data_IF_615308794466
#
_entry.id   IF_615308794466
#
_cell.length_a   1.000
_cell.length_b   1.000
_cell.length_c   1.000
_cell.angle_alpha   90.00
_cell.angle_beta   90.00
_cell.angle_gamma   90.00
#
_symmetry.space_group_name_H-M   'P 1'
#
loop_
_entity.id
_entity.type
_entity.pdbx_description
1 polymer ?
#
# COMPACT_ATOMS: atom_id res chain seq x y z
N UNK A 1 -31.77 30.48 4.67
CA UNK A 1 -30.19 30.56 4.00
C UNK A 1 -29.46 30.85 5.39
N UNK A 2 -29.19 29.50 6.26
CA UNK A 2 -28.57 29.52 7.55
C UNK A 2 -26.80 28.74 6.52
N UNK A 3 -26.04 29.15 6.07
CA UNK A 3 -24.88 28.34 5.84
C UNK A 3 -24.44 27.80 7.01
N UNK A 4 -24.08 25.97 6.60
CA UNK A 4 -23.12 25.17 7.11
C UNK A 4 -22.73 24.88 6.23
N UNK A 5 -21.46 25.36 5.21
CA UNK A 5 -20.62 24.61 4.45
C UNK A 5 -20.14 23.59 5.38
N UNK A 6 -20.35 22.79 5.96
CA UNK A 6 -19.89 21.35 7.10
C UNK A 6 -19.57 20.50 5.64
N UNK A 7 -18.25 20.65 5.38
CA UNK A 7 -16.80 19.30 5.22
C UNK A 7 -17.14 18.53 5.77
N UNK A 8 -18.41 17.92 5.63
CA UNK A 8 -18.53 16.13 6.82
C UNK A 8 -17.79 15.61 6.15
N UNK A 9 -16.17 15.47 6.65
CA UNK A 9 -15.01 14.20 5.97
C UNK A 9 -15.76 13.06 6.40
N UNK A 10 -15.69 12.39 5.22
CA UNK A 10 -16.59 10.82 5.65
C UNK A 10 -15.06 10.32 6.11
N UNK A 11 -15.11 9.64 7.40
CA UNK A 11 -13.96 8.95 8.22
C UNK A 11 -14.24 7.55 8.19
N UNK A 12 -15.59 6.91 7.44
CA UNK A 12 -15.16 5.65 7.29
C UNK A 12 -15.21 5.16 5.93
N UNK A 13 -15.07 6.59 4.73
CA UNK A 13 -14.59 6.46 3.44
C UNK A 13 -12.97 6.45 3.55
N UNK A 14 -12.32 6.71 4.68
CA UNK A 14 -10.87 7.58 4.92
C UNK A 14 -10.68 6.11 5.18
N UNK A 15 -11.02 5.23 6.19
CA UNK A 15 -10.84 4.14 6.79
C UNK A 15 -11.04 2.88 5.55
N UNK A 16 -11.99 2.94 5.48
CA UNK A 16 -12.11 1.97 4.15
C UNK A 16 -11.19 1.67 2.76
N UNK A 17 -10.87 3.24 2.74
CA UNK A 17 -9.57 3.70 1.62
C UNK A 17 -8.30 3.01 2.41
N UNK A 18 -8.13 3.71 3.53
CA UNK A 18 -6.94 2.88 4.49
C UNK A 18 -6.71 1.31 4.36
N UNK A 19 -7.86 0.55 4.71
CA UNK A 19 -8.24 -0.95 4.26
C UNK A 19 -7.83 -1.02 3.04
N UNK A 20 -7.94 -0.88 2.15
CA UNK A 20 -7.81 -1.16 0.65
C UNK A 20 -6.53 -1.24 0.37
N UNK A 21 -5.64 -0.08 0.45
CA UNK A 21 -4.53 0.45 0.43
C UNK A 21 -2.96 -0.67 1.23
N UNK A 22 -3.59 -1.08 2.50
CA UNK A 22 -2.88 -2.41 2.75
C UNK A 22 -3.18 -3.49 2.55
N UNK A 23 -4.01 -4.27 2.20
CA UNK A 23 -4.92 -4.91 1.44
C UNK A 23 -4.03 -5.42 0.12
N UNK A 24 -3.67 -3.71 -0.54
CA UNK A 24 -3.09 -3.88 -1.98
C UNK A 24 -1.68 -3.72 -1.85
N UNK A 25 -1.23 -3.36 -0.45
CA UNK A 25 0.54 -3.58 -0.08
C UNK A 25 0.70 -4.99 0.21
N UNK A 26 0.00 -6.21 1.15
CA UNK A 26 0.16 -7.32 1.46
C UNK A 26 0.11 -7.69 0.20
N UNK A 27 -0.99 -7.82 -0.54
CA UNK A 27 -0.72 -8.50 -1.91
C UNK A 27 0.71 -8.17 -3.05
N UNK A 28 1.00 -6.93 -3.11
CA UNK A 28 2.43 -6.49 -3.95
C UNK A 28 3.50 -7.28 -3.00
N UNK A 29 3.19 -7.10 -1.79
CA UNK A 29 4.46 -8.07 -1.06
C UNK A 29 4.53 -9.53 -0.96
N UNK A 30 3.23 -10.27 -1.20
CA UNK A 30 3.38 -11.57 -1.39
C UNK A 30 3.57 -12.20 -2.84
N UNK A 31 3.57 -11.21 -4.26
CA UNK A 31 3.52 -11.41 -5.46
C UNK A 31 5.43 -11.35 -5.33
N UNK A 32 6.02 -9.83 -5.24
CA UNK A 32 7.33 -9.86 -4.90
C UNK A 32 8.25 -10.99 -4.17
N UNK A 33 7.70 -11.57 -2.91
CA UNK A 33 8.01 -12.76 -2.71
C UNK A 33 8.11 -13.82 -3.91
N UNK A 34 6.52 -14.09 -4.27
CA UNK A 34 6.78 -15.02 -5.24
C UNK A 34 7.96 -14.95 -6.38
N UNK A 35 7.91 -13.86 -6.98
CA UNK A 35 9.15 -13.35 -7.87
C UNK A 35 10.20 -13.79 -7.58
N UNK A 36 10.79 -13.36 -5.93
CA UNK A 36 12.17 -13.87 -5.46
C UNK A 36 12.09 -15.65 -5.07
N UNK A 37 11.37 -15.77 -4.76
CA UNK A 37 11.61 -17.44 -4.64
C UNK A 37 11.08 -18.35 -5.91
N UNK A 38 10.91 -17.78 -7.40
CA UNK A 38 10.95 -18.64 -8.47
C UNK A 38 11.76 -17.94 -9.41
N UNK A 39 12.93 -17.03 -8.74
CA UNK A 39 14.09 -16.63 -9.61
C UNK A 39 14.67 -17.90 -10.55
N UNK A 40 14.69 -16.96 -11.58
CA UNK A 40 15.28 -17.88 -13.47
C UNK A 40 16.45 -18.16 -13.13
N UNK A 41 16.70 -19.40 -13.20
CA UNK A 41 18.00 -19.88 -13.10
C UNK A 41 18.85 -20.19 -12.25
N UNK A 42 17.80 -20.70 -10.98
CA UNK A 42 18.86 -21.21 -9.80
C UNK A 42 20.33 -22.31 -10.20
N UNK A 43 20.76 -22.28 -9.05
CA UNK A 43 21.63 -22.94 -9.36
C UNK A 43 21.38 -24.84 -9.50
N UNK A 44 22.12 -24.83 -10.87
CA UNK A 44 22.35 -25.92 -11.19
C UNK A 44 21.64 -26.42 -12.62
N UNK A 45 20.56 -25.74 -12.79
CA UNK A 45 19.75 -26.12 -13.88
C UNK A 45 20.51 -26.08 -15.54
N UNK A 46 20.44 -26.88 -16.06
CA UNK A 46 21.04 -26.88 -17.27
C UNK A 46 20.86 -25.92 -18.45
N UNK A 47 19.38 -25.45 -18.58
CA UNK A 47 19.20 -24.30 -18.84
C UNK A 47 19.92 -22.37 -18.63
N UNK A 48 20.23 -22.43 -17.66
CA UNK A 48 21.03 -21.78 -17.36
C UNK A 48 22.73 -21.31 -18.04
N UNK A 49 23.24 -22.91 -18.17
CA UNK A 49 24.49 -22.61 -19.37
C UNK A 49 24.43 -22.79 -20.45
N UNK A 50 23.22 -22.91 -21.39
CA UNK A 50 22.80 -22.39 -22.96
C UNK A 50 22.08 -21.17 -23.05
N UNK A 51 21.79 -20.61 -22.16
CA UNK A 51 20.60 -19.28 -22.19
C UNK A 51 21.58 -17.99 -21.23
N UNK A 52 22.91 -18.10 -21.07
CA UNK A 52 23.40 -17.73 -19.78
C UNK A 52 23.61 -15.95 -19.84
N UNK A 53 23.25 -15.41 -21.13
CA UNK A 53 23.02 -13.74 -21.31
C UNK A 53 21.47 -13.75 -21.32
N UNK A 54 20.75 -14.37 -21.83
CA UNK A 54 19.18 -14.30 -22.15
C UNK A 54 18.86 -14.37 -20.80
N UNK A 55 19.35 -15.46 -19.38
CA UNK A 55 18.67 -15.86 -18.46
C UNK A 55 18.65 -15.17 -17.57
N UNK A 56 20.31 -14.24 -17.60
CA UNK A 56 20.86 -13.40 -16.35
C UNK A 56 20.24 -12.18 -17.19
N UNK A 57 19.67 -11.62 -18.07
CA UNK A 57 18.53 -10.43 -18.65
C UNK A 57 17.17 -10.75 -18.08
N UNK A 58 16.62 -11.86 -17.87
CA UNK A 58 15.79 -12.40 -17.61
C UNK A 58 15.52 -12.62 -16.23
N UNK A 59 16.60 -12.49 -15.51
CA UNK A 59 16.96 -12.85 -13.72
C UNK A 59 16.50 -11.48 -12.97
N UNK A 60 17.53 -10.96 -13.70
CA UNK A 60 17.79 -9.09 -13.49
C UNK A 60 16.58 -8.28 -13.50
N UNK A 61 15.54 -8.71 -14.85
CA UNK A 61 14.30 -8.64 -14.95
C UNK A 61 13.35 -8.40 -14.23
N UNK A 62 13.45 -9.61 -13.24
CA UNK A 62 12.26 -10.20 -12.35
C UNK A 62 12.80 -9.66 -11.37
N UNK A 63 14.40 -9.99 -10.47
CA UNK A 63 14.65 -8.60 -9.35
C UNK A 63 14.18 -7.59 -9.30
N UNK A 64 14.38 -6.46 -11.07
CA UNK A 64 14.03 -5.36 -10.92
C UNK A 64 12.07 -5.33 -10.28
N UNK A 65 11.08 -6.26 -11.10
CA UNK A 65 9.64 -6.05 -11.08
C UNK A 65 9.80 -6.46 -9.58
N UNK A 66 10.32 -6.97 -8.68
CA UNK A 66 10.11 -7.65 -7.82
C UNK A 66 10.33 -6.51 -6.16
N UNK A 67 11.42 -5.64 -6.93
CA UNK A 67 11.71 -4.29 -6.30
C UNK A 67 10.66 -3.12 -6.49
N UNK A 68 10.16 -2.94 -7.79
CA UNK A 68 9.22 -2.60 -7.81
C UNK A 68 8.01 -2.88 -7.34
N UNK A 69 7.74 -4.13 -7.08
CA UNK A 69 6.53 -4.48 -6.48
C UNK A 69 6.44 -3.73 -4.58
N UNK A 70 8.19 -4.27 -4.14
CA UNK A 70 8.15 -3.85 -2.85
C UNK A 70 7.52 -2.30 -2.68
N UNK A 71 8.24 -1.50 -3.81
CA UNK A 71 8.48 -0.03 -3.16
C UNK A 71 6.76 0.16 -3.34
N UNK A 72 5.83 0.00 -4.40
CA UNK A 72 4.86 0.03 -4.56
C UNK A 72 4.23 0.15 -3.20
N UNK A 73 4.61 -1.27 -2.58
CA UNK A 73 3.79 -1.99 -1.51
C UNK A 73 4.08 -0.84 -0.15
N UNK A 74 5.21 -0.06 0.02
CA UNK A 74 5.51 0.70 0.92
C UNK A 74 4.59 1.84 0.97
N UNK A 75 4.81 2.26 -0.51
CA UNK A 75 4.19 3.48 -0.73
C UNK A 75 2.71 3.33 -0.35
N UNK A 76 1.85 2.43 -0.16
CA UNK A 76 0.32 2.05 -0.64
C UNK A 76 0.31 1.74 1.26
N UNK A 77 1.40 1.71 2.11
CA UNK A 77 1.14 0.93 3.72
C UNK A 77 1.25 2.67 3.51
N UNK A 78 2.21 3.56 3.65
CA UNK A 78 2.53 5.13 3.91
C UNK A 78 1.30 5.64 3.86
N UNK A 79 0.43 5.35 2.31
CA UNK A 79 -0.47 6.39 2.49
C UNK A 79 -1.62 5.65 2.95
N UNK A 80 -2.17 4.76 3.47
CA UNK A 80 -2.74 3.78 4.37
C UNK A 80 -2.73 4.82 5.90
N UNK A 81 -1.50 4.56 6.16
CA UNK A 81 -1.19 5.51 7.46
C UNK A 81 -1.48 6.91 7.80
N UNK A 82 -1.56 7.20 6.16
CA UNK A 82 -1.95 8.95 6.32
C UNK A 82 -3.19 8.82 6.38
N UNK A 83 -4.12 8.37 6.44
CA UNK A 83 -5.60 8.09 5.78
C UNK A 83 -5.85 7.66 7.20
N UNK A 84 -5.69 6.98 7.69
CA UNK A 84 -5.70 6.28 9.30
C UNK A 84 -5.27 7.97 10.52
N UNK A 85 -4.70 8.09 10.24
CA UNK A 85 -4.40 9.42 10.99
C UNK A 85 -5.18 10.53 10.81
N UNK A 86 -5.32 10.82 9.30
CA UNK A 86 -6.50 11.81 9.37
C UNK A 86 -7.90 11.62 9.99
N UNK A 87 -8.52 10.08 9.60
CA UNK A 87 -9.54 9.51 10.03
C UNK A 87 -9.67 9.90 11.91
N UNK A 88 -8.31 9.69 12.11
CA UNK A 88 -8.09 9.71 13.88
C UNK A 88 -8.07 10.86 13.99
N UNK A 89 -7.58 12.36 13.37
CA UNK A 89 -8.00 13.50 13.71
C UNK A 89 -9.20 13.97 13.51
N UNK A 90 -9.80 13.99 12.61
CA UNK A 90 -11.70 14.59 12.24
C UNK A 90 -12.13 13.84 13.46
N UNK A 91 -12.23 12.28 13.74
CA UNK A 91 -12.97 11.90 14.75
C UNK A 91 -13.08 12.55 15.96
N UNK A 92 -11.69 12.91 16.67
CA UNK A 92 -10.77 13.38 17.69
C UNK A 92 -11.56 14.78 17.83
N UNK A 93 -11.54 15.91 16.72
CA UNK A 93 -11.86 17.22 16.41
C UNK A 93 -13.51 17.28 16.60
N UNK A 94 -14.44 16.18 15.89
CA UNK A 94 -15.87 15.99 15.99
C UNK A 94 -16.59 15.82 17.14
N UNK A 95 -15.61 15.21 18.09
CA UNK A 95 -15.70 14.77 19.24
C UNK A 95 -16.05 15.82 20.28
N UNK A 96 -14.61 16.59 20.20
CA UNK A 96 -14.59 18.32 20.64
C UNK A 96 -15.52 19.47 20.75
N UNK A 97 -15.67 19.54 19.25
CA UNK A 97 -16.86 20.07 19.16
C UNK A 97 -17.95 20.01 19.41
N UNK A 98 -18.61 18.49 18.94
CA UNK A 98 -20.05 18.16 20.06
C UNK A 98 -20.08 18.25 21.36
N UNK A 99 -18.94 18.08 22.41
CA UNK A 99 -18.93 18.30 24.19
C UNK A 99 -18.97 19.87 23.91
N UNK A 100 -18.37 20.98 23.33
CA UNK A 100 -18.53 21.99 23.33
C UNK A 100 -19.78 22.76 22.87
N UNK A 101 -20.34 22.08 22.35
CA UNK A 101 -22.40 22.40 21.78
C UNK A 101 -23.02 21.69 22.97
N UNK A 102 -22.77 20.81 23.39
CA UNK A 102 -23.54 19.81 24.42
C UNK A 102 -23.53 20.43 25.96
N UNK A 103 -22.34 21.23 25.85
CA UNK A 103 -22.36 21.39 27.21
C UNK A 103 -22.51 23.44 27.67
N UNK A 104 -22.96 24.36 26.66
CA UNK A 104 -23.77 25.12 26.68
C UNK A 104 -25.13 25.39 26.53
#
# INVERSE_FOLDING_TARGET
MSGSNALSVDIEGLRGAAATLRDGSATLRRQSRRVDDHAFGGSGEQAGRNYARQGSAVHSGFEHVADCLRNWGMALAATADVFDSAASEYQRLDRERAARISGG
#
